data_IF_073544647640
#
_entry.id   IF_073544647640
#
_cell.length_a   1.000
_cell.length_b   1.000
_cell.length_c   1.000
_cell.angle_alpha   90.00
_cell.angle_beta   90.00
_cell.angle_gamma   90.00
#
_symmetry.space_group_name_H-M   'P 1'
#
loop_
_entity.id
_entity.type
_entity.pdbx_description
1 polymer ?
#
# COMPACT_ATOMS: atom_id res chain seq x y z
N UNK A 1 -65.12 10.10 1.42
CA UNK A 1 -64.18 9.00 2.01
C UNK A 1 -62.72 9.90 0.71
N UNK A 2 -61.82 10.59 1.83
CA UNK A 2 -60.62 10.81 1.19
C UNK A 2 -60.19 11.93 2.40
N UNK A 3 -59.57 10.92 3.57
CA UNK A 3 -58.58 11.52 4.35
C UNK A 3 -57.75 10.28 4.76
N UNK A 4 -56.73 10.45 5.21
CA UNK A 4 -55.62 9.75 5.46
C UNK A 4 -54.59 9.14 4.33
N UNK A 5 -53.66 10.29 3.61
CA UNK A 5 -52.39 9.74 2.75
C UNK A 5 -51.85 11.32 3.18
N UNK A 6 -51.58 11.84 4.21
CA UNK A 6 -50.29 12.95 4.16
C UNK A 6 -50.06 13.12 5.80
N UNK A 7 -49.51 12.47 6.41
CA UNK A 7 -48.42 12.51 7.76
C UNK A 7 -47.82 11.13 7.53
N UNK A 8 -46.91 11.15 6.78
CA UNK A 8 -45.89 9.99 6.99
C UNK A 8 -44.72 10.31 6.25
N UNK A 9 -44.19 12.03 5.86
CA UNK A 9 -43.23 12.17 5.21
C UNK A 9 -41.88 12.94 5.74
N UNK A 10 -42.28 13.04 6.90
CA UNK A 10 -41.42 14.22 7.97
C UNK A 10 -40.48 14.09 8.96
N UNK A 11 -40.48 12.83 9.32
CA UNK A 11 -39.14 11.90 10.01
C UNK A 11 -38.00 11.00 9.40
N UNK A 12 -37.86 11.43 7.92
CA UNK A 12 -36.21 10.29 7.99
C UNK A 12 -35.14 11.66 7.57
N UNK A 13 -35.24 12.39 8.24
CA UNK A 13 -33.44 13.33 8.21
C UNK A 13 -33.06 13.87 9.43
N UNK A 14 -32.61 12.30 10.13
CA UNK A 14 -31.75 12.37 11.01
C UNK A 14 -30.70 11.04 11.37
N UNK A 15 -30.10 11.06 10.08
CA UNK A 15 -29.03 9.49 10.42
C UNK A 15 -27.76 9.09 9.25
N UNK A 16 -27.80 10.19 8.96
CA UNK A 16 -26.75 9.97 7.42
C UNK A 16 -25.18 10.56 7.98
N UNK A 17 -24.83 10.97 8.56
CA UNK A 17 -23.32 11.45 8.79
C UNK A 17 -23.02 10.45 9.92
N UNK A 18 -21.35 9.89 9.39
CA UNK A 18 -20.68 9.41 10.89
C UNK A 18 -20.04 7.37 10.47
N UNK A 19 -20.41 7.32 8.68
CA UNK A 19 -19.96 5.52 8.27
C UNK A 19 -18.70 5.92 7.95
N UNK A 20 -17.99 7.06 6.85
CA UNK A 20 -16.96 6.51 6.49
C UNK A 20 -15.54 6.92 6.85
N UNK A 21 -15.95 7.08 7.58
CA UNK A 21 -14.55 7.43 8.98
C UNK A 21 -14.06 5.82 9.83
N UNK A 22 -14.85 4.95 9.29
CA UNK A 22 -14.56 3.06 10.01
C UNK A 22 -13.64 2.30 9.11
N UNK A 23 -13.72 2.46 7.68
CA UNK A 23 -13.26 1.71 6.84
C UNK A 23 -12.16 1.49 5.99
N UNK A 24 -11.06 2.27 6.87
CA UNK A 24 -9.65 2.37 6.21
C UNK A 24 -8.74 1.29 6.79
N UNK A 25 -9.09 0.88 8.31
CA UNK A 25 -8.24 0.06 9.16
C UNK A 25 -8.50 -1.13 8.94
N UNK A 26 -9.57 -1.65 8.00
CA UNK A 26 -9.24 -3.13 7.52
C UNK A 26 -8.37 -3.57 5.74
N UNK A 27 -7.93 -2.76 5.34
CA UNK A 27 -7.43 -2.82 4.43
C UNK A 27 -5.77 -2.90 4.96
N UNK A 28 -5.48 -2.79 6.15
CA UNK A 28 -4.30 -2.47 7.02
C UNK A 28 -3.56 -4.24 7.51
N UNK A 29 -4.89 -5.34 7.57
CA UNK A 29 -4.30 -6.69 7.68
C UNK A 29 -4.24 -7.37 6.66
N UNK A 30 -4.72 -7.03 5.52
CA UNK A 30 -4.46 -7.97 4.34
C UNK A 30 -3.93 -6.91 3.24
N UNK A 31 -3.31 -5.68 3.57
CA UNK A 31 -2.39 -5.45 2.21
C UNK A 31 -1.20 -6.31 2.14
N UNK A 32 -0.58 -6.48 1.14
CA UNK A 32 0.49 -7.03 0.84
C UNK A 32 1.87 -6.01 1.04
N UNK A 33 1.64 -5.69 2.24
CA UNK A 33 2.58 -4.29 2.34
C UNK A 33 3.25 -4.39 3.81
N UNK A 34 4.40 -5.94 4.18
CA UNK A 34 4.52 -5.82 5.08
C UNK A 34 6.43 -5.81 5.31
N UNK A 35 6.43 -4.47 5.27
CA UNK A 35 8.32 -3.91 5.64
C UNK A 35 8.75 -4.50 6.73
N UNK A 36 9.98 -5.17 6.71
CA UNK A 36 10.79 -4.78 7.11
C UNK A 36 11.11 -4.34 8.67
N UNK A 37 10.32 -4.13 9.54
CA UNK A 37 10.78 -3.66 11.30
C UNK A 37 10.18 -4.86 12.54
N UNK A 38 10.49 -5.83 11.52
CA UNK A 38 10.28 -7.75 12.67
C UNK A 38 11.93 -8.23 11.69
N UNK A 39 12.32 -7.71 12.26
CA UNK A 39 14.31 -8.46 12.55
C UNK A 39 14.26 -9.50 13.58
N UNK A 40 13.77 -8.99 14.46
CA UNK A 40 13.07 -10.05 15.69
C UNK A 40 11.88 -10.52 15.79
N UNK A 41 11.38 -11.01 15.29
CA UNK A 41 9.53 -11.30 15.41
C UNK A 41 9.67 -12.71 14.23
N UNK A 42 10.27 -14.06 15.37
CA UNK A 42 9.46 -15.07 14.47
C UNK A 42 8.62 -15.13 13.33
N UNK A 43 8.70 -15.80 12.45
CA UNK A 43 7.51 -16.14 11.65
C UNK A 43 6.24 -17.04 11.55
N UNK A 44 5.13 -15.77 11.59
CA UNK A 44 4.01 -15.99 12.08
C UNK A 44 3.43 -17.76 10.97
N UNK A 45 3.35 -18.36 12.09
CA UNK A 45 2.51 -19.83 11.01
C UNK A 45 1.53 -19.85 9.80
N UNK A 46 1.68 -20.05 8.71
CA UNK A 46 0.82 -19.88 7.83
C UNK A 46 -0.93 -20.12 8.33
N UNK A 47 -0.98 -20.96 10.00
CA UNK A 47 -2.22 -20.99 9.67
C UNK A 47 -2.96 -19.48 10.29
N UNK A 48 -2.09 -18.58 11.17
CA UNK A 48 -2.89 -17.71 11.75
C UNK A 48 -3.89 -16.83 11.12
N UNK A 49 -3.48 -16.30 9.63
CA UNK A 49 -4.67 -15.82 8.27
C UNK A 49 -5.55 -16.27 8.50
N UNK A 50 -5.82 -17.53 8.49
CA UNK A 50 -7.01 -18.52 8.57
C UNK A 50 -7.64 -18.41 9.95
N UNK A 51 -7.03 -18.52 10.99
CA UNK A 51 -7.36 -18.66 12.13
C UNK A 51 -7.88 -17.02 12.11
N UNK A 52 -7.64 -15.96 11.83
CA UNK A 52 -7.98 -14.33 11.98
C UNK A 52 -9.35 -14.29 11.25
N UNK A 53 -9.64 -15.22 10.22
CA UNK A 53 -11.15 -15.14 10.25
C UNK A 53 -12.29 -16.07 10.60
N UNK A 54 -11.79 -17.07 12.07
CA UNK A 54 -12.75 -17.96 12.18
C UNK A 54 -13.38 -17.30 13.41
N UNK A 55 -13.19 -15.89 13.72
CA UNK A 55 -14.33 -14.71 14.47
C UNK A 55 -15.06 -14.68 13.68
N UNK A 56 -15.54 -13.88 12.22
CA UNK A 56 -16.26 -13.83 11.54
C UNK A 56 -17.79 -14.21 11.86
N UNK A 57 -18.47 -15.56 11.98
CA UNK A 57 -19.99 -16.16 12.34
C UNK A 57 -20.32 -15.61 13.67
N UNK A 58 -19.07 -14.43 14.31
CA UNK A 58 -19.59 -14.03 15.86
C UNK A 58 -19.60 -12.60 15.30
N UNK A 59 -19.03 -11.75 14.35
CA UNK A 59 -19.49 -10.70 13.81
C UNK A 59 -20.24 -10.26 13.30
N UNK A 60 -21.15 -9.03 13.85
CA UNK A 60 -22.12 -8.32 13.12
C UNK A 60 -22.11 -7.51 12.49
N UNK A 61 -20.97 -6.70 12.20
CA UNK A 61 -20.56 -5.97 11.16
C UNK A 61 -20.50 -6.42 10.44
N UNK A 62 -20.96 -5.74 8.85
CA UNK A 62 -20.57 -5.69 7.57
C UNK A 62 -19.13 -5.44 6.93
N UNK A 63 -18.05 -4.60 7.50
CA UNK A 63 -17.14 -4.25 7.19
C UNK A 63 -15.69 -5.95 7.36
N UNK A 64 -16.02 -6.18 8.57
CA UNK A 64 -14.87 -7.35 8.77
C UNK A 64 -15.49 -8.27 7.65
N UNK A 65 -16.41 -8.89 7.33
CA UNK A 65 -17.38 -9.70 6.55
C UNK A 65 -16.88 -9.76 5.03
N UNK A 66 -17.38 -7.99 4.73
CA UNK A 66 -16.55 -7.32 3.35
C UNK A 66 -14.75 -7.47 2.71
N UNK A 67 -14.02 -7.14 3.95
CA UNK A 67 -12.93 -7.55 3.89
C UNK A 67 -12.06 -8.42 4.40
N UNK A 68 -12.42 -9.56 5.03
CA UNK A 68 -12.58 -11.14 4.98
C UNK A 68 -12.75 -11.91 3.65
N UNK A 69 -14.43 -11.49 3.41
CA UNK A 69 -14.59 -11.53 1.82
C UNK A 69 -13.91 -11.24 0.59
N UNK A 70 -13.15 -9.94 0.59
CA UNK A 70 -12.31 -9.24 -0.57
C UNK A 70 -11.11 -10.69 -0.44
N UNK A 71 -10.66 -11.02 0.74
CA UNK A 71 -9.01 -11.85 1.10
C UNK A 71 -9.60 -13.49 0.95
N UNK A 72 -10.95 -13.60 1.43
CA UNK A 72 -11.26 -14.89 0.99
C UNK A 72 -11.61 -14.85 -0.36
N UNK A 73 -12.11 -13.70 -0.85
CA UNK A 73 -12.27 -14.02 -2.33
C UNK A 73 -11.63 -14.17 -3.04
N UNK A 74 -9.93 -13.43 -2.95
CA UNK A 74 -8.91 -13.81 -3.26
C UNK A 74 -8.57 -15.30 -3.68
N UNK A 75 -8.46 -15.88 -2.40
CA UNK A 75 -8.52 -17.71 -1.89
C UNK A 75 -9.22 -18.36 -2.66
N UNK A 76 -10.69 -17.52 -2.65
CA UNK A 76 -11.66 -18.02 -3.66
C UNK A 76 -11.39 -18.53 -4.89
N UNK A 77 -10.90 -17.23 -5.37
CA UNK A 77 -10.35 -17.29 -6.77
C UNK A 77 -8.89 -18.20 -7.35
N UNK A 78 -8.65 -18.06 -6.43
CA UNK A 78 -6.95 -18.81 -6.03
C UNK A 78 -7.29 -20.12 -6.26
N UNK A 79 -8.74 -20.66 -5.87
CA UNK A 79 -9.17 -21.94 -5.85
C UNK A 79 -10.05 -21.91 -7.18
N UNK A 80 -9.84 -21.30 -7.94
CA UNK A 80 -10.79 -21.11 -9.48
C UNK A 80 -9.81 -20.42 -10.20
N UNK A 81 -8.49 -20.20 -9.99
CA UNK A 81 -7.54 -19.85 -10.67
C UNK A 81 -6.69 -21.12 -11.16
N UNK A 82 -5.85 -20.89 -12.28
CA UNK A 82 -4.65 -21.46 -13.16
C UNK A 82 -3.46 -21.98 -11.93
N UNK A 83 -2.76 -23.06 -12.04
CA UNK A 83 -1.54 -23.11 -11.25
C UNK A 83 -0.30 -22.11 -10.87
N UNK A 84 -0.39 -21.46 -12.55
CA UNK A 84 0.94 -20.23 -12.32
C UNK A 84 0.76 -18.88 -11.61
N UNK A 85 -0.91 -18.68 -11.79
CA UNK A 85 -1.09 -17.43 -10.68
C UNK A 85 -1.46 -17.23 -9.59
N UNK A 86 -1.78 -18.67 -8.74
CA UNK A 86 -1.77 -19.16 -7.76
C UNK A 86 -0.28 -19.39 -7.14
N UNK A 87 0.62 -19.86 -7.69
CA UNK A 87 2.05 -19.57 -7.16
C UNK A 87 2.99 -17.95 -7.66
N UNK A 88 2.14 -17.75 -8.43
CA UNK A 88 2.48 -16.55 -8.46
C UNK A 88 1.95 -15.34 -7.21
N UNK A 89 1.37 -15.63 -6.46
CA UNK A 89 0.52 -14.78 -5.39
C UNK A 89 0.96 -15.40 -4.36
N UNK A 90 1.21 -16.92 -4.05
CA UNK A 90 2.27 -17.38 -2.83
C UNK A 90 3.30 -17.27 -2.73
N UNK A 91 4.25 -16.71 -4.01
CA UNK A 91 5.35 -16.12 -4.08
C UNK A 91 5.62 -14.69 -3.26
N UNK A 92 5.18 -14.00 -4.35
CA UNK A 92 4.58 -12.51 -3.40
C UNK A 92 4.46 -12.41 -2.18
N UNK A 93 3.47 -13.76 -1.48
CA UNK A 93 3.33 -13.59 -0.38
C UNK A 93 4.12 -13.94 0.88
N UNK A 94 4.58 -14.89 0.40
CA UNK A 94 6.36 -15.56 1.01
C UNK A 94 7.04 -14.68 0.89
N UNK A 95 7.85 -13.74 -0.22
CA UNK A 95 9.14 -12.93 -0.08
C UNK A 95 8.46 -12.03 0.74
N UNK A 96 7.32 -11.12 0.81
CA UNK A 96 6.91 -10.07 1.66
C UNK A 96 6.76 -10.28 3.10
N UNK A 97 6.59 -11.63 3.37
CA UNK A 97 6.42 -11.95 5.25
C UNK A 97 7.66 -12.49 5.17
N UNK A 98 9.28 -12.06 4.74
CA UNK A 98 10.24 -12.61 5.23
C UNK A 98 10.97 -13.92 4.70
N UNK A 99 10.03 -14.67 3.79
CA UNK A 99 10.55 -16.13 3.89
C UNK A 99 11.89 -16.66 3.31
N UNK A 100 12.49 -17.08 4.21
CA UNK A 100 14.20 -17.07 3.56
C UNK A 100 14.12 -18.10 2.74
N UNK A 101 13.60 -18.18 2.00
CA UNK A 101 13.70 -19.14 0.92
C UNK A 101 13.52 -18.30 -0.32
N UNK A 102 12.36 -17.61 -0.20
CA UNK A 102 12.02 -16.75 -1.05
C UNK A 102 13.17 -15.36 -1.15
N UNK A 103 13.62 -15.06 -0.32
CA UNK A 103 14.70 -14.15 -0.42
C UNK A 103 15.75 -14.57 -0.81
N UNK A 104 15.97 -15.85 -0.40
CA UNK A 104 17.50 -16.43 -0.77
C UNK A 104 17.35 -16.78 -2.70
N UNK A 105 16.09 -16.81 -3.35
CA UNK A 105 16.25 -17.28 -4.29
C UNK A 105 15.81 -15.62 -4.93
N UNK A 106 15.21 -15.16 -4.66
CA UNK A 106 15.46 -13.38 -5.52
C UNK A 106 16.83 -13.04 -5.25
N UNK A 107 17.67 -13.03 -3.92
CA UNK A 107 18.84 -12.97 -4.07
C UNK A 107 19.95 -13.36 -4.99
N UNK A 108 19.64 -14.47 -5.38
CA UNK A 108 20.30 -15.73 -6.46
C UNK A 108 19.66 -15.29 -8.06
N UNK A 109 18.70 -15.24 -7.99
CA UNK A 109 18.22 -14.35 -9.51
C UNK A 109 18.40 -13.37 -9.61
N UNK A 110 18.63 -12.07 -8.95
CA UNK A 110 19.58 -10.69 -8.87
C UNK A 110 21.19 -11.10 -9.46
N UNK A 111 22.11 -11.77 -8.43
CA UNK A 111 23.41 -12.02 -8.53
C UNK A 111 23.48 -12.40 -9.90
N UNK A 112 22.94 -13.79 -10.55
CA UNK A 112 23.14 -13.88 -11.71
C UNK A 112 22.80 -13.60 -13.10
N UNK A 113 21.82 -12.47 -13.21
CA UNK A 113 21.23 -11.70 -13.26
C UNK A 113 22.37 -10.36 -13.95
N UNK A 114 23.13 -10.04 -12.66
CA UNK A 114 24.47 -8.79 -12.64
C UNK A 114 25.52 -9.93 -13.24
N UNK A 115 25.45 -10.94 -12.96
CA UNK A 115 26.87 -11.40 -13.54
C UNK A 115 26.58 -12.24 -15.48
N UNK A 116 25.52 -12.25 -15.70
CA UNK A 116 25.72 -12.77 -17.03
C UNK A 116 25.26 -11.42 -18.14
N UNK A 117 24.65 -10.48 -17.27
CA UNK A 117 24.30 -9.46 -17.88
C UNK A 117 23.12 -9.66 -18.38
N UNK A 118 22.50 -11.36 -18.41
CA UNK A 118 20.97 -11.94 -18.85
C UNK A 118 19.56 -11.39 -17.96
N UNK A 119 18.91 -11.15 -18.68
CA UNK A 119 17.49 -11.52 -17.60
C UNK A 119 17.11 -12.53 -17.80
N UNK A 120 16.91 -13.57 -16.45
CA UNK A 120 16.65 -15.42 -16.95
C UNK A 120 15.06 -15.14 -15.48
N UNK A 121 14.91 -13.82 -15.19
CA UNK A 121 13.85 -14.04 -14.64
C UNK A 121 12.37 -14.13 -15.05
N UNK A 122 11.59 -15.04 -14.80
CA UNK A 122 10.25 -14.98 -15.10
C UNK A 122 9.42 -13.73 -15.07
N UNK A 123 8.66 -13.50 -16.46
CA UNK A 123 8.12 -12.17 -16.34
C UNK A 123 7.27 -12.28 -15.49
N UNK A 124 6.30 -13.10 -15.17
CA UNK A 124 5.25 -13.30 -13.91
C UNK A 124 5.82 -12.54 -12.72
N UNK A 125 7.06 -13.03 -11.92
CA UNK A 125 7.37 -12.79 -10.80
C UNK A 125 9.04 -11.72 -10.99
N UNK A 126 8.92 -11.26 -11.79
CA UNK A 126 10.17 -10.12 -11.71
C UNK A 126 9.99 -8.85 -11.20
N UNK A 127 8.15 -8.41 -10.88
CA UNK A 127 7.98 -7.45 -9.78
C UNK A 127 8.48 -7.67 -8.57
N UNK A 128 7.98 -9.07 -8.16
CA UNK A 128 8.81 -9.60 -6.92
C UNK A 128 10.23 -9.86 -6.85
N UNK A 129 10.71 -10.18 -7.44
CA UNK A 129 11.96 -10.08 -7.57
C UNK A 129 13.06 -9.17 -7.31
N UNK A 130 12.61 -8.05 -8.19
CA UNK A 130 13.49 -6.67 -8.38
C UNK A 130 12.96 -5.99 -6.77
N UNK A 131 12.02 -5.92 -6.52
CA UNK A 131 11.64 -5.47 -5.18
C UNK A 131 12.67 -6.13 -3.72
N UNK A 132 12.26 -7.24 -3.77
CA UNK A 132 12.72 -8.28 -2.70
C UNK A 132 14.04 -8.35 -2.70
N UNK A 133 14.88 -7.45 -4.20
CA UNK A 133 16.38 -7.67 -4.34
C UNK A 133 17.01 -6.40 -3.97
N UNK A 134 16.16 -5.31 -4.60
CA UNK A 134 16.56 -3.92 -3.88
C UNK A 134 16.55 -3.68 -2.26
N UNK A 135 15.32 -4.16 -2.15
CA UNK A 135 15.01 -4.32 -0.66
C UNK A 135 16.11 -4.80 0.73
N UNK A 136 16.64 -6.13 0.15
CA UNK A 136 17.77 -7.07 0.78
C UNK A 136 19.04 -6.59 0.64
N UNK A 137 19.33 -6.05 -0.59
CA UNK A 137 20.60 -5.58 -1.10
C UNK A 137 21.07 -4.95 -0.92
N UNK A 138 22.42 -4.48 -1.71
CA UNK A 138 23.33 -2.78 -0.91
C UNK A 138 22.77 -2.01 -2.52
N UNK A 139 23.53 -1.00 -2.43
CA UNK A 139 23.21 0.12 -3.32
C UNK A 139 23.80 -0.18 -4.77
N UNK A 140 24.50 -1.04 -4.54
CA UNK A 140 25.19 -1.43 -5.82
C UNK A 140 23.87 -2.09 -6.64
N UNK A 141 22.73 -2.64 -6.26
CA UNK A 141 21.84 -3.68 -7.14
C UNK A 141 20.50 -2.47 -7.02
N UNK A 142 20.83 -1.29 -6.08
CA UNK A 142 19.88 -0.19 -6.71
C UNK A 142 20.23 0.60 -8.13
N UNK A 143 21.44 0.35 -8.18
CA UNK A 143 22.51 1.13 -9.05
C UNK A 143 22.41 0.63 -10.69
N UNK A 144 21.67 -0.93 -9.87
CA UNK A 144 21.99 -1.64 -11.66
C UNK A 144 20.60 -1.35 -12.15
N UNK A 145 19.46 -1.73 -10.70
CA UNK A 145 18.41 -2.18 -11.76
C UNK A 145 17.97 -0.11 -12.28
N UNK A 146 18.45 0.88 -11.51
CA UNK A 146 18.35 2.24 -11.94
C UNK A 146 19.03 2.34 -13.25
N UNK A 147 20.19 1.56 -14.05
CA UNK A 147 20.71 1.60 -15.21
C UNK A 147 20.06 0.78 -15.88
N UNK A 148 19.09 -0.24 -15.45
CA UNK A 148 17.90 -1.13 -16.63
C UNK A 148 17.20 -0.14 -16.79
N UNK A 149 16.41 0.54 -15.83
CA UNK A 149 15.33 1.12 -16.34
C UNK A 149 15.58 2.26 -17.56
N UNK A 150 16.93 2.69 -17.29
CA UNK A 150 17.07 3.59 -18.60
C UNK A 150 17.52 2.78 -20.11
N UNK A 151 18.49 1.69 -19.68
CA UNK A 151 18.39 0.80 -20.83
C UNK A 151 17.59 0.17 -21.74
N UNK A 152 16.08 -0.37 -21.15
CA UNK A 152 15.54 -0.79 -21.71
C UNK A 152 13.98 0.07 -22.66
N UNK A 153 13.95 -0.86 -23.90
CA UNK A 153 12.83 0.81 -24.57
C UNK A 153 11.17 -0.04 -24.02
N UNK A 154 10.95 -1.16 -23.51
CA UNK A 154 10.10 -1.92 -22.76
C UNK A 154 9.62 -1.01 -22.24
N UNK A 155 8.07 -0.39 -22.73
CA UNK A 155 7.62 0.29 -21.22
C UNK A 155 6.75 -0.82 -20.34
N UNK A 156 6.80 -1.99 -20.55
CA UNK A 156 6.14 -3.09 -19.24
C UNK A 156 7.04 -2.78 -18.29
N UNK A 157 8.64 -3.52 -19.02
CA UNK A 157 9.67 -3.65 -18.15
C UNK A 157 10.02 -2.32 -17.76
N UNK A 158 9.72 -1.26 -17.96
CA UNK A 158 10.61 0.25 -17.23
C UNK A 158 9.44 0.46 -15.83
N UNK A 159 7.86 0.48 -15.75
CA UNK A 159 7.23 0.29 -15.04
C UNK A 159 7.47 -0.73 -13.50
N UNK A 160 8.19 -1.77 -14.26
CA UNK A 160 8.53 -2.81 -12.80
C UNK A 160 9.63 -2.50 -12.18
N UNK A 161 10.66 -1.75 -13.39
CA UNK A 161 11.75 -1.48 -12.99
C UNK A 161 12.13 -0.17 -11.60
N UNK A 162 11.19 0.94 -12.16
CA UNK A 162 10.82 1.67 -11.42
C UNK A 162 9.62 1.46 -10.23
N UNK A 163 8.97 0.68 -10.17
CA UNK A 163 8.73 0.31 -8.66
C UNK A 163 9.60 -0.21 -8.09
N UNK A 164 10.31 -1.16 -8.45
CA UNK A 164 11.61 -2.17 -7.78
C UNK A 164 12.14 -1.12 -6.80
N UNK A 165 12.71 0.38 -7.59
CA UNK A 165 13.46 0.60 -7.01
C UNK A 165 12.83 1.64 -5.57
N UNK A 166 11.85 1.58 -6.07
CA UNK A 166 11.00 2.27 -4.74
C UNK A 166 10.61 1.23 -3.31
N UNK A 167 11.19 0.10 -3.95
CA UNK A 167 11.21 -0.90 -2.71
C UNK A 167 12.33 -0.95 -1.40
N UNK A 168 13.22 0.07 -1.54
CA UNK A 168 14.38 0.53 -1.09
C UNK A 168 14.31 -0.02 0.14
N UNK A 169 15.13 -0.13 1.55
CA UNK A 169 14.87 -0.04 2.97
C UNK A 169 15.96 1.14 3.10
N UNK A 170 16.80 1.60 2.05
CA UNK A 170 17.45 2.97 1.94
C UNK A 170 16.55 4.40 2.06
N UNK A 171 16.45 5.30 2.87
CA UNK A 171 15.84 6.28 2.80
C UNK A 171 16.25 7.84 1.72
N UNK A 172 18.13 7.46 2.25
CA UNK A 172 18.65 7.95 0.98
C UNK A 172 18.19 8.36 -0.15
N UNK A 173 18.27 7.05 -1.06
CA UNK A 173 17.71 6.42 -1.95
C UNK A 173 16.46 6.73 -2.47
N UNK A 174 15.30 6.07 -1.86
CA UNK A 174 14.11 6.57 -1.99
C UNK A 174 14.21 8.48 -2.10
N UNK A 175 14.90 9.20 -1.23
CA UNK A 175 14.98 10.58 -1.23
C UNK A 175 15.48 11.03 -2.92
N UNK A 176 16.45 10.67 -3.24
CA UNK A 176 17.23 10.64 -4.54
C UNK A 176 16.18 10.38 -5.80
N UNK A 177 15.43 9.28 -5.62
CA UNK A 177 14.41 8.86 -6.45
C UNK A 177 13.41 9.99 -6.86
N UNK A 178 12.78 10.37 -5.61
CA UNK A 178 11.54 11.13 -5.81
C UNK A 178 12.16 12.73 -5.94
N UNK A 179 13.34 12.65 -6.04
CA UNK A 179 14.36 13.92 -6.68
C UNK A 179 14.38 13.64 -7.79
N UNK A 180 15.24 12.78 -8.49
CA UNK A 180 15.22 12.54 -9.66
C UNK A 180 13.81 12.45 -10.54
N UNK A 181 12.83 11.64 -10.03
CA UNK A 181 11.65 11.81 -10.61
C UNK A 181 10.74 13.51 -10.95
N UNK A 182 11.10 14.43 -10.18
CA UNK A 182 10.52 15.95 -10.45
C UNK A 182 11.46 16.10 -10.86
N UNK A 183 12.36 16.64 -10.88
CA UNK A 183 13.30 17.39 -11.17
C UNK A 183 14.23 17.15 -12.35
N UNK A 184 14.20 16.03 -13.15
CA UNK A 184 14.99 15.50 -13.84
C UNK A 184 14.33 14.93 -15.48
N UNK A 185 14.58 15.33 -16.38
CA UNK A 185 13.71 14.59 -17.42
C UNK A 185 13.77 12.95 -18.31
N UNK A 186 14.60 12.80 -16.63
CA UNK A 186 15.31 10.80 -16.46
C UNK A 186 13.71 10.21 -16.50
N UNK A 187 12.94 10.72 -15.80
CA UNK A 187 11.57 9.91 -15.38
C UNK A 187 10.23 10.49 -16.52
N UNK A 188 9.62 9.40 -17.17
CA UNK A 188 8.46 10.52 -18.01
C UNK A 188 7.48 10.65 -16.61
N UNK A 189 6.86 12.37 -17.40
CA UNK A 189 5.94 12.82 -16.22
C UNK A 189 4.90 12.00 -15.93
N UNK A 190 4.37 11.23 -16.64
CA UNK A 190 3.19 10.17 -16.29
C UNK A 190 3.91 9.33 -15.18
N UNK A 191 4.88 9.01 -15.42
CA UNK A 191 5.20 7.87 -14.20
C UNK A 191 5.57 8.69 -12.71
N UNK A 192 5.73 10.21 -12.56
CA UNK A 192 6.25 10.73 -11.44
C UNK A 192 5.16 10.31 -10.37
N UNK A 193 4.03 10.29 -10.54
CA UNK A 193 2.78 10.24 -9.50
C UNK A 193 3.43 8.78 -8.79
N UNK A 194 3.24 7.53 -9.62
CA UNK A 194 3.40 6.48 -9.45
C UNK A 194 4.63 6.15 -8.67
N UNK A 195 5.80 7.09 -8.75
CA UNK A 195 6.82 7.06 -7.69
C UNK A 195 6.52 8.02 -6.57
N UNK A 196 5.78 8.61 -6.21
CA UNK A 196 5.54 9.24 -5.34
C UNK A 196 4.41 7.97 -4.57
N UNK A 197 4.01 7.48 -5.23
CA UNK A 197 2.61 7.06 -4.39
C UNK A 197 3.32 5.24 -3.97
N UNK A 198 4.54 4.68 -4.95
CA UNK A 198 4.80 3.55 -4.54
C UNK A 198 6.21 3.70 -3.27
N UNK A 199 7.02 4.80 -3.52
CA UNK A 199 7.80 5.83 -1.94
C UNK A 199 6.62 5.13 -1.07
N UNK A 200 5.51 6.10 -0.82
CA UNK A 200 4.35 6.83 0.60
C UNK A 200 4.33 5.39 0.86
N UNK A 201 3.96 4.10 -0.16
CA UNK A 201 3.05 2.70 0.69
C UNK A 201 4.53 2.03 1.09
N UNK A 202 5.85 2.18 0.65
CA UNK A 202 7.14 1.79 1.53
C UNK A 202 7.04 2.51 2.71
N UNK A 203 7.02 1.58 3.80
CA UNK A 203 6.71 2.15 4.98
C UNK A 203 8.16 3.34 5.62
N UNK A 204 9.74 2.68 5.06
CA UNK A 204 10.87 3.68 4.85
C UNK A 204 10.71 5.04 4.69
N UNK A 205 9.47 5.01 3.20
CA UNK A 205 9.53 5.94 2.69
C UNK A 205 8.23 6.81 2.74
N UNK A 206 7.20 6.26 3.51
CA UNK A 206 6.16 7.09 3.73
C UNK A 206 5.95 8.45 4.27
N UNK A 207 6.96 8.69 5.65
CA UNK A 207 7.13 9.67 6.10
C UNK A 207 7.83 10.77 5.16
N UNK A 208 8.73 10.63 4.14
CA UNK A 208 9.58 10.82 3.49
C UNK A 208 8.86 11.60 1.79
N UNK A 209 7.58 10.87 1.41
CA UNK A 209 6.62 10.88 0.38
C UNK A 209 5.71 11.98 0.94
N UNK A 210 4.80 11.98 2.11
CA UNK A 210 4.27 12.80 2.54
C UNK A 210 5.45 14.51 2.80
N UNK A 211 6.24 14.68 3.29
CA UNK A 211 7.19 15.52 3.29
C UNK A 211 7.23 16.23 2.29
N UNK A 212 7.45 15.31 1.27
CA UNK A 212 7.81 15.50 -0.17
C UNK A 212 7.21 16.07 -1.16
N UNK A 213 5.68 15.78 -1.14
CA UNK A 213 4.55 16.05 -1.35
C UNK A 213 4.16 17.37 -1.24
N UNK A 214 3.96 17.83 0.32
CA UNK A 214 4.12 19.37 0.68
C UNK A 214 4.57 19.86 0.27
N UNK A 215 5.98 20.00 0.15
CA UNK A 215 6.78 20.49 0.16
C UNK A 215 6.99 21.54 -1.68
N UNK A 216 6.60 19.98 -1.99
CA UNK A 216 6.81 20.75 -3.85
C UNK A 216 5.28 20.20 -4.34
N UNK A 217 4.28 20.89 -3.41
CA UNK A 217 2.81 20.67 -4.02
C UNK A 217 2.67 22.08 -4.82
N UNK A 218 3.30 22.90 -4.92
CA UNK A 218 2.89 23.63 -5.46
C UNK A 218 3.44 23.64 -7.32
N UNK A 219 4.17 22.98 -7.31
CA UNK A 219 4.97 22.07 -8.58
C UNK A 219 4.06 21.28 -8.98
N UNK A 220 3.74 20.25 -8.01
CA UNK A 220 2.94 19.35 -8.20
C UNK A 220 1.51 19.57 -9.17
N UNK A 221 1.22 21.19 -8.48
CA UNK A 221 -0.64 21.18 -8.65
C UNK A 221 -0.55 21.95 -9.49
N UNK A 222 0.66 22.98 -10.25
CA UNK A 222 0.67 23.52 -11.18
C UNK A 222 0.92 22.13 -12.76
N UNK A 223 1.29 21.08 -12.40
CA UNK A 223 1.59 20.19 -13.56
C UNK A 223 0.07 19.21 -13.55
N UNK A 224 -0.21 19.03 -12.54
CA UNK A 224 -1.19 17.79 -12.59
C UNK A 224 -2.60 18.39 -11.36
N UNK A 225 -2.81 19.40 -11.47
CA UNK A 225 -3.83 20.10 -10.77
C UNK A 225 -5.20 20.36 -11.49
N UNK A 226 -5.24 20.60 -12.48
CA UNK A 226 -6.28 20.73 -13.66
C UNK A 226 -6.17 18.66 -14.20
N UNK A 227 -5.49 18.33 -14.11
CA UNK A 227 -5.86 16.75 -14.45
C UNK A 227 -6.63 15.94 -13.53
N UNK A 228 -7.97 16.70 -13.18
CA UNK A 228 -8.70 15.85 -11.61
C UNK A 228 -8.27 14.50 -11.54
N UNK A 229 -8.41 13.29 -12.55
CA UNK A 229 -7.65 11.99 -12.18
C UNK A 229 -6.57 12.19 -11.72
N UNK A 230 -5.77 12.25 -11.86
CA UNK A 230 -4.14 12.27 -11.87
C UNK A 230 -3.98 12.94 -10.44
N UNK A 231 -4.41 14.16 -10.12
CA UNK A 231 -4.50 15.09 -8.67
C UNK A 231 -5.01 13.91 -7.78
N UNK A 232 -6.45 13.97 -7.78
CA UNK A 232 -7.33 12.68 -7.20
C UNK A 232 -6.38 11.59 -6.60
N UNK A 233 -5.89 11.04 -7.69
CA UNK A 233 -4.56 9.64 -7.57
C UNK A 233 -3.20 9.87 -6.59
N UNK A 234 -2.54 11.17 -6.97
CA UNK A 234 -1.93 11.53 -6.23
C UNK A 234 -1.84 11.60 -4.91
N UNK A 235 -3.17 12.29 -4.78
CA UNK A 235 -3.81 12.65 -3.05
C UNK A 235 -4.08 11.90 -2.27
N UNK A 236 -4.85 10.36 -2.97
CA UNK A 236 -5.36 9.58 -1.89
C UNK A 236 -4.49 8.76 -2.17
N UNK A 237 -3.37 8.10 -2.99
CA UNK A 237 -2.24 7.43 -2.45
C UNK A 237 -0.83 7.82 -1.53
N UNK A 238 -0.94 9.17 -1.59
CA UNK A 238 -0.07 10.12 -0.95
C UNK A 238 -0.33 9.81 0.39
N UNK A 239 -1.63 10.39 0.75
CA UNK A 239 -2.95 10.35 1.84
C UNK A 239 -2.91 8.57 2.91
N UNK A 240 -3.25 7.79 1.73
CA UNK A 240 -3.86 6.65 1.73
C UNK A 240 -3.30 5.78 3.73
N UNK A 241 -1.59 6.46 3.26
CA UNK A 241 -1.40 5.15 4.82
C UNK A 241 -0.84 6.33 5.85
N UNK A 242 -1.47 8.03 5.96
CA UNK A 242 -1.41 8.24 7.16
C UNK A 242 -2.51 8.15 8.42
N UNK A 243 -2.02 8.05 9.31
CA UNK A 243 -2.22 7.10 10.52
C UNK A 243 -2.46 7.80 12.43
N UNK A 244 -1.77 8.51 12.27
CA UNK A 244 -1.09 9.40 13.78
C UNK A 244 -2.25 10.81 13.39
N UNK A 245 -2.64 11.30 14.68
CA UNK A 245 -3.02 12.47 14.86
C UNK A 245 -2.37 13.78 14.62
N UNK A 246 -0.85 13.58 14.48
CA UNK A 246 -0.18 14.67 14.21
C UNK A 246 -0.09 14.71 12.79
N UNK A 247 -0.15 13.70 11.62
CA UNK A 247 -0.46 13.71 10.61
C UNK A 247 -1.46 13.81 9.76
N UNK A 248 -2.67 13.74 10.71
CA UNK A 248 -3.80 14.37 10.14
C UNK A 248 -4.16 15.63 10.47
N UNK A 249 -3.30 16.07 11.61
CA UNK A 249 -3.51 17.54 11.87
C UNK A 249 -2.85 18.32 10.79
N UNK A 250 -1.85 17.84 10.48
CA UNK A 250 -0.83 18.13 9.24
C UNK A 250 -1.26 18.29 7.92
N UNK A 251 -2.25 17.20 7.53
CA UNK A 251 -3.29 17.46 6.51
C UNK A 251 -4.60 18.25 6.24
N UNK A 252 -4.83 18.60 7.67
CA UNK A 252 -5.86 19.49 7.70
C UNK A 252 -5.49 21.38 7.63
N UNK A 253 -4.08 21.15 7.98
CA UNK A 253 -3.64 22.75 8.26
C UNK A 253 -2.98 22.80 6.30
N UNK A 254 -2.99 21.57 5.70
CA UNK A 254 -2.43 21.39 4.88
C UNK A 254 -3.30 21.95 3.90
N UNK A 255 -4.74 21.62 3.53
CA UNK A 255 -5.81 21.88 2.80
C UNK A 255 -6.15 23.14 3.40
N UNK A 256 -6.11 23.61 4.24
CA UNK A 256 -6.43 24.94 4.91
C UNK A 256 -5.75 25.79 4.09
N UNK A 257 -4.35 25.91 4.03
CA UNK A 257 -3.22 27.03 3.66
C UNK A 257 -3.05 27.09 2.62
N UNK A 258 -3.89 26.11 1.35
CA UNK A 258 -4.13 25.88 -0.14
C UNK A 258 -5.19 26.37 -0.27
N UNK A 259 -6.63 26.44 0.25
CA UNK A 259 -7.62 26.62 0.30
C UNK A 259 -8.18 25.54 -0.69
N UNK A 260 -7.74 24.16 -0.49
CA UNK A 260 -7.92 22.94 -1.67
C UNK A 260 -9.43 22.32 -1.38
N UNK A 261 -10.22 22.93 -0.36
CA UNK A 261 -11.46 22.30 -0.10
C UNK A 261 -12.45 22.33 -1.15
N UNK A 262 -12.25 22.56 -2.37
CA UNK A 262 -13.36 22.58 -3.19
C UNK A 262 -13.12 21.15 -3.97
N UNK A 263 -11.89 20.18 -4.61
CA UNK A 263 -12.21 19.19 -4.60
C UNK A 263 -12.65 18.00 -4.20
N UNK A 264 -13.21 17.15 -4.33
CA UNK A 264 -13.90 15.67 -3.71
C UNK A 264 -12.75 14.47 -3.11
N UNK A 265 -11.31 15.08 -3.72
CA UNK A 265 -10.21 14.28 -3.75
C UNK A 265 -9.33 14.47 -2.17
N UNK A 266 -9.66 15.94 -1.52
CA UNK A 266 -9.01 16.38 -0.16
C UNK A 266 -10.35 15.93 0.93
N UNK A 267 -11.69 16.15 0.69
CA UNK A 267 -12.42 16.04 1.65
C UNK A 267 -12.42 13.95 2.01
N UNK A 268 -12.31 13.63 0.91
CA UNK A 268 -12.18 11.97 1.05
C UNK A 268 -10.55 11.83 1.68
N UNK A 269 -10.04 12.14 1.01
CA UNK A 269 -8.43 11.37 1.86
C UNK A 269 -8.60 11.80 3.39
N UNK A 270 -9.22 13.19 3.87
CA UNK A 270 -9.49 13.16 5.68
C UNK A 270 -10.35 12.51 5.41
N UNK A 271 -10.91 11.97 5.59
CA UNK A 271 -11.81 10.96 6.00
C UNK A 271 -11.53 9.52 5.93
N UNK A 272 -10.42 9.40 5.16
CA UNK A 272 -9.36 7.99 5.23
C UNK A 272 -8.33 7.95 6.32
N UNK A 273 -7.98 9.32 6.45
CA UNK A 273 -6.63 9.45 7.58
C UNK A 273 -7.85 9.92 8.88
N UNK A 274 -8.38 10.53 8.93
CA UNK A 274 -9.58 10.27 10.10
C UNK A 274 -9.81 9.17 10.85
N UNK A 275 -10.71 8.19 9.30
CA UNK A 275 -10.44 6.67 10.28
C UNK A 275 -9.62 5.59 10.35
N UNK A 276 -7.92 5.97 9.66
CA UNK A 276 -6.33 5.15 10.19
C UNK A 276 -6.63 5.61 11.89
N UNK A 277 -6.48 6.86 11.91
CA UNK A 277 -6.29 7.31 13.34
C UNK A 277 -7.32 6.80 13.85
N UNK A 278 -8.56 6.67 14.48
CA UNK A 278 -9.80 6.70 14.92
C UNK A 278 -9.06 4.82 14.83
N UNK A 279 -9.10 3.94 14.37
CA UNK A 279 -8.59 2.43 14.34
C UNK A 279 -7.38 1.92 15.06
N UNK A 280 -6.25 3.41 14.50
CA UNK A 280 -5.15 3.39 15.28
C UNK A 280 -5.45 3.03 16.48
N UNK A 281 -5.78 4.30 17.08
CA UNK A 281 -6.20 4.44 18.71
C UNK A 281 -7.09 3.56 19.49
N UNK A 282 -8.12 2.96 18.58
CA UNK A 282 -9.00 2.17 19.64
C UNK A 282 -8.03 0.97 19.65
N UNK A 283 -8.09 0.18 18.13
CA UNK A 283 -7.90 -1.48 18.37
C UNK A 283 -6.83 -1.58 18.26
N UNK A 284 -5.11 -0.85 18.02
CA UNK A 284 -3.99 -1.09 18.07
C UNK A 284 -3.05 -1.94 18.89
N UNK A 285 -3.87 -1.66 20.00
CA UNK A 285 -3.08 -2.35 21.49
C UNK A 285 -3.67 -3.88 21.36
N UNK A 286 -4.97 -3.78 21.27
CA UNK A 286 -5.50 -5.17 21.29
C UNK A 286 -5.06 -5.94 19.98
N UNK A 287 -5.15 -5.59 19.12
CA UNK A 287 -4.62 -6.40 17.50
C UNK A 287 -2.72 -7.26 18.15
N UNK A 288 -2.44 -6.03 18.38
CA UNK A 288 -1.03 -6.54 19.33
C UNK A 288 -0.72 -7.92 19.98
N UNK A 289 -1.42 -7.33 20.63
CA UNK A 289 -1.54 -8.04 22.09
C UNK A 289 -2.44 -9.54 21.63
N UNK A 290 -3.28 -9.76 20.63
CA UNK A 290 -3.97 -10.76 20.65
C UNK A 290 -2.60 -11.44 19.16
N UNK A 291 -2.20 -10.80 18.07
CA UNK A 291 -0.58 -11.12 17.61
C UNK A 291 0.40 -12.02 18.65
N UNK A 292 0.61 -11.74 19.46
CA UNK A 292 1.29 -12.17 20.59
C UNK A 292 1.09 -13.55 20.82
N UNK A 293 -0.35 -13.65 21.34
CA UNK A 293 -0.73 -14.76 21.79
C UNK A 293 -0.67 -15.85 21.15
N UNK A 294 0.44 -16.27 20.13
CA UNK A 294 1.07 -17.67 19.57
C UNK A 294 -0.01 -18.51 20.06
N UNK A 295 -0.36 -19.15 19.30
CA UNK A 295 -1.44 -20.78 19.27
C UNK A 295 -0.93 -21.69 20.21
N UNK A 296 -1.60 -22.04 21.46
CA UNK A 296 -0.19 -23.06 22.38
C UNK A 296 -0.33 -24.02 21.45
N UNK A 297 0.80 -24.77 21.23
CA UNK A 297 0.99 -26.13 21.46
C UNK A 297 0.22 -26.57 22.05
N UNK A 298 -1.26 -26.99 21.46
CA UNK A 298 -1.99 -28.58 21.54
C UNK A 298 -3.02 -28.80 20.99
N UNK A 299 -2.19 -29.49 19.59
CA UNK A 299 -2.68 -30.40 18.83
C UNK A 299 -1.36 -31.32 19.32
N UNK A 300 -2.35 -32.39 20.23
CA UNK A 300 -1.81 -33.94 20.76
C UNK A 300 -2.57 -34.86 19.93
#
# INVERSE_FOLDING_TARGET
MKSEESRSEEEEEEEGEGSGAKYTGVGWALGLEFSSTNQEAGYLPQGVPLQLIGYLPEEPSFLPWHSASRALYQLDKLLDRTDEELQRELIMLACSFGNKQCHRQAVTYISDWISSNKNRIPPNIRDIVYCTGVSLMDEDVWEFIWMKFHSTSAVSEKKILLEALTCSDNTFLLNRLLNLSLTSDLVPEQDVIDVIIHVGRNPQGRNLAWKYFREKWDILNARYGEALFMNSKLIGGVTEFLNTEKELNELKEFIQANNLGAGPAMPRSLEIVEGNVRWHRLHRRHFFQWLRKSPNSNLG
#
